data_IF_909050952876
#
_entry.id   IF_909050952876
#
_cell.length_a   1.000
_cell.length_b   1.000
_cell.length_c   1.000
_cell.angle_alpha   90.00
_cell.angle_beta   90.00
_cell.angle_gamma   90.00
#
_symmetry.space_group_name_H-M   'P 1'
#
loop_
_entity.id
_entity.type
_entity.pdbx_description
1 polymer ?
2 non-polymer ?
3 non-polymer ?
4 water ?
#
# COMPACT_ATOMS: atom_id res chain seq x y z
N UNK A 1 0.65 -17.71 -11.31
CA UNK A 1 0.51 -17.89 -9.87
C UNK A 1 1.16 -16.75 -9.08
N UNK A 2 0.77 -16.60 -7.83
CA UNK A 2 1.44 -15.71 -6.90
C UNK A 2 0.65 -14.46 -6.57
N UNK A 3 1.39 -13.45 -6.09
CA UNK A 3 0.76 -12.21 -5.64
C UNK A 3 0.21 -11.45 -6.84
N UNK A 4 -1.03 -10.95 -6.68
CA UNK A 4 -1.70 -10.11 -7.66
C UNK A 4 -1.43 -8.63 -7.43
N UNK A 5 -1.59 -8.16 -6.21
CA UNK A 5 -1.60 -6.73 -5.89
C UNK A 5 -1.77 -6.57 -4.39
N UNK A 6 -1.57 -5.34 -3.91
CA UNK A 6 -1.85 -5.04 -2.51
C UNK A 6 -3.33 -5.30 -2.23
N UNK A 7 -3.60 -5.94 -1.10
CA UNK A 7 -4.97 -6.33 -0.76
C UNK A 7 -5.64 -5.39 0.21
N UNK A 8 -5.00 -5.13 1.35
CA UNK A 8 -5.49 -4.12 2.28
C UNK A 8 -4.36 -3.71 3.21
N UNK A 9 -4.55 -2.57 3.88
CA UNK A 9 -3.65 -2.11 4.93
C UNK A 9 -4.48 -1.86 6.18
N UNK A 10 -3.98 -2.30 7.33
CA UNK A 10 -4.65 -2.10 8.61
C UNK A 10 -3.92 -1.00 9.37
N UNK A 11 -4.61 0.11 9.64
CA UNK A 11 -4.02 1.28 10.27
C UNK A 11 -4.56 1.46 11.68
N UNK A 12 -3.69 1.97 12.56
CA UNK A 12 -4.11 2.35 13.90
C UNK A 12 -4.54 3.81 13.91
N UNK A 13 -5.74 4.07 14.41
CA UNK A 13 -6.25 5.44 14.55
C UNK A 13 -6.63 5.66 16.01
N UNK A 14 -6.58 6.93 16.43
CA UNK A 14 -6.95 7.31 17.79
C UNK A 14 -8.39 7.79 17.91
N UNK A 15 -8.89 8.53 16.91
CA UNK A 15 -10.27 8.98 16.85
C UNK A 15 -10.94 8.30 15.67
N UNK A 16 -11.77 7.29 15.94
CA UNK A 16 -12.40 6.54 14.85
C UNK A 16 -13.38 7.41 14.07
N UNK A 17 -14.15 8.24 14.77
CA UNK A 17 -15.09 9.13 14.08
C UNK A 17 -14.37 10.03 13.09
N UNK A 18 -13.31 10.71 13.56
CA UNK A 18 -12.57 11.62 12.69
C UNK A 18 -11.83 10.87 11.59
N UNK A 19 -11.36 9.64 11.87
CA UNK A 19 -10.61 8.91 10.85
C UNK A 19 -11.54 8.39 9.75
N UNK A 20 -12.71 7.86 10.13
CA UNK A 20 -13.64 7.33 9.14
C UNK A 20 -14.14 8.44 8.21
N UNK A 21 -14.48 9.62 8.77
CA UNK A 21 -14.97 10.69 7.91
C UNK A 21 -13.87 11.21 6.98
N UNK A 22 -12.62 11.14 7.42
CA UNK A 22 -11.50 11.53 6.57
C UNK A 22 -11.40 10.62 5.35
N UNK A 23 -11.32 9.30 5.57
CA UNK A 23 -11.18 8.39 4.43
C UNK A 23 -12.43 8.36 3.57
N UNK A 24 -13.58 8.78 4.10
CA UNK A 24 -14.79 8.91 3.32
C UNK A 24 -14.87 10.23 2.58
N UNK A 25 -14.71 11.35 3.28
CA UNK A 25 -14.92 12.66 2.66
C UNK A 25 -13.74 13.11 1.83
N UNK A 26 -12.52 12.78 2.24
CA UNK A 26 -11.33 13.22 1.52
C UNK A 26 -10.97 12.27 0.40
N UNK A 27 -10.85 10.98 0.71
CA UNK A 27 -10.41 10.01 -0.27
C UNK A 27 -11.56 9.39 -1.06
N UNK A 28 -12.80 9.57 -0.61
CA UNK A 28 -13.94 9.02 -1.33
C UNK A 28 -14.22 7.56 -1.09
N UNK A 29 -13.62 6.96 -0.06
CA UNK A 29 -13.91 5.57 0.26
C UNK A 29 -15.30 5.45 0.87
N UNK A 30 -15.81 4.22 0.88
CA UNK A 30 -17.09 3.90 1.51
C UNK A 30 -16.86 2.82 2.57
N UNK A 31 -17.49 2.98 3.72
CA UNK A 31 -17.43 1.98 4.78
C UNK A 31 -18.31 0.80 4.42
N UNK A 32 -17.76 -0.42 4.53
CA UNK A 32 -18.50 -1.61 4.16
C UNK A 32 -18.92 -2.47 5.34
N UNK A 33 -18.21 -2.40 6.47
CA UNK A 33 -18.61 -3.13 7.66
C UNK A 33 -17.83 -2.62 8.86
N UNK A 34 -18.37 -2.92 10.05
CA UNK A 34 -17.72 -2.69 11.33
C UNK A 34 -17.83 -3.97 12.14
N UNK A 35 -16.70 -4.45 12.65
CA UNK A 35 -16.75 -5.69 13.43
C UNK A 35 -17.12 -5.39 14.88
N UNK A 36 -17.29 -6.47 15.66
CA UNK A 36 -17.71 -6.32 17.04
C UNK A 36 -16.59 -5.80 17.94
N UNK A 37 -15.36 -5.65 17.41
CA UNK A 37 -14.25 -5.08 18.16
C UNK A 37 -14.09 -3.58 17.91
N UNK A 38 -14.93 -2.98 17.07
CA UNK A 38 -14.84 -1.58 16.76
C UNK A 38 -14.04 -1.23 15.52
N UNK A 39 -13.48 -2.21 14.83
CA UNK A 39 -12.71 -1.95 13.61
C UNK A 39 -13.64 -1.63 12.45
N UNK A 40 -13.21 -0.71 11.60
CA UNK A 40 -14.00 -0.22 10.48
C UNK A 40 -13.27 -0.58 9.18
N UNK A 41 -14.03 -1.08 8.20
CA UNK A 41 -13.49 -1.57 6.93
C UNK A 41 -14.06 -0.72 5.80
N UNK A 42 -13.18 -0.21 4.95
CA UNK A 42 -13.58 0.65 3.84
C UNK A 42 -12.93 0.16 2.55
N UNK A 43 -13.56 0.52 1.43
CA UNK A 43 -13.08 0.21 0.09
C UNK A 43 -13.21 1.44 -0.80
N UNK A 44 -12.47 1.43 -1.91
CA UNK A 44 -12.57 2.45 -2.93
C UNK A 44 -13.61 2.05 -3.98
N UNK A 45 -14.07 3.05 -4.76
CA UNK A 45 -15.16 2.81 -5.69
C UNK A 45 -14.75 1.89 -6.84
N UNK A 46 -13.51 1.95 -7.29
CA UNK A 46 -13.08 1.14 -8.42
C UNK A 46 -12.45 -0.19 -7.98
N UNK A 47 -12.67 -0.60 -6.73
CA UNK A 47 -12.30 -1.91 -6.23
C UNK A 47 -13.54 -2.80 -6.16
N UNK A 48 -13.34 -4.10 -6.28
CA UNK A 48 -14.44 -5.05 -6.27
C UNK A 48 -14.46 -5.96 -5.05
N UNK A 49 -13.39 -6.00 -4.26
CA UNK A 49 -13.38 -6.78 -3.04
C UNK A 49 -13.96 -5.97 -1.88
N UNK A 50 -14.11 -6.63 -0.72
CA UNK A 50 -14.90 -6.06 0.38
C UNK A 50 -14.25 -4.80 0.95
N UNK A 51 -12.93 -4.79 1.10
CA UNK A 51 -12.29 -3.64 1.73
C UNK A 51 -10.80 -3.65 1.39
N UNK A 52 -10.23 -2.45 1.36
CA UNK A 52 -8.79 -2.27 1.21
C UNK A 52 -8.15 -1.53 2.37
N UNK A 53 -8.94 -1.04 3.32
CA UNK A 53 -8.43 -0.29 4.47
C UNK A 53 -9.14 -0.76 5.72
N UNK A 54 -8.37 -1.06 6.76
CA UNK A 54 -8.89 -1.37 8.08
C UNK A 54 -8.44 -0.29 9.04
N UNK A 55 -9.40 0.35 9.70
CA UNK A 55 -9.12 1.29 10.79
C UNK A 55 -9.38 0.57 12.11
N UNK A 56 -8.34 0.45 12.94
CA UNK A 56 -8.49 -0.17 14.25
C UNK A 56 -8.30 0.86 15.34
N UNK A 57 -9.19 0.91 16.33
CA UNK A 57 -9.01 1.86 17.44
C UNK A 57 -7.74 1.53 18.23
N UNK A 58 -7.01 2.58 18.59
CA UNK A 58 -5.74 2.43 19.27
C UNK A 58 -5.40 3.75 19.95
N UNK A 59 -4.36 3.71 20.79
CA UNK A 59 -3.86 4.91 21.45
C UNK A 59 -2.73 5.58 20.68
N UNK A 60 -2.46 5.14 19.46
CA UNK A 60 -1.34 5.67 18.68
C UNK A 60 -1.66 5.46 17.20
N UNK A 61 -0.86 6.12 16.36
CA UNK A 61 -0.94 5.90 14.93
C UNK A 61 -0.06 4.71 14.55
N UNK A 62 0.09 4.46 13.26
CA UNK A 62 0.94 3.41 12.77
C UNK A 62 0.16 2.35 11.99
N UNK A 63 0.88 1.31 11.60
CA UNK A 63 0.32 0.22 10.82
C UNK A 63 0.30 -1.07 11.62
N UNK A 64 -0.81 -1.80 11.53
CA UNK A 64 -0.90 -3.13 12.12
C UNK A 64 -0.21 -4.16 11.25
N UNK A 65 -0.70 -4.33 10.02
CA UNK A 65 -0.09 -5.23 9.06
C UNK A 65 -0.43 -4.74 7.66
N UNK A 66 0.15 -5.42 6.68
CA UNK A 66 -0.05 -5.15 5.27
C UNK A 66 -0.40 -6.47 4.61
N UNK A 67 -1.43 -6.47 3.75
CA UNK A 67 -1.94 -7.69 3.14
C UNK A 67 -1.91 -7.58 1.62
N UNK A 68 -1.52 -8.67 0.97
CA UNK A 68 -1.46 -8.78 -0.48
C UNK A 68 -2.29 -9.99 -0.94
N UNK A 69 -3.02 -9.82 -2.04
CA UNK A 69 -3.87 -10.88 -2.58
C UNK A 69 -3.09 -11.72 -3.58
N UNK A 70 -3.24 -13.03 -3.49
CA UNK A 70 -2.58 -13.96 -4.39
C UNK A 70 -3.60 -14.53 -5.36
N UNK A 71 -3.11 -15.18 -6.41
CA UNK A 71 -3.98 -15.59 -7.52
C UNK A 71 -4.95 -16.69 -7.09
N UNK A 72 -4.47 -17.73 -6.41
CA UNK A 72 -5.31 -18.85 -6.02
C UNK A 72 -4.90 -19.36 -4.63
N UNK A 73 -5.81 -20.12 -4.01
CA UNK A 73 -5.58 -20.63 -2.65
C UNK A 73 -4.30 -21.46 -2.56
N UNK A 74 -4.05 -22.31 -3.55
CA UNK A 74 -2.87 -23.17 -3.51
C UNK A 74 -1.57 -22.39 -3.53
N UNK A 75 -1.58 -21.11 -3.95
CA UNK A 75 -0.35 -20.32 -3.92
C UNK A 75 0.16 -20.11 -2.51
N UNK A 76 -0.74 -20.12 -1.52
CA UNK A 76 -0.34 -19.88 -0.14
C UNK A 76 0.61 -20.97 0.36
N UNK A 77 0.31 -22.24 0.06
CA UNK A 77 1.21 -23.31 0.48
C UNK A 77 2.55 -23.20 -0.23
N UNK A 78 2.55 -22.86 -1.53
CA UNK A 78 3.81 -22.76 -2.26
C UNK A 78 4.65 -21.60 -1.75
N UNK A 79 4.04 -20.42 -1.62
CA UNK A 79 4.76 -19.27 -1.08
C UNK A 79 5.22 -19.54 0.35
N UNK A 80 4.38 -20.18 1.16
CA UNK A 80 4.79 -20.54 2.52
C UNK A 80 6.06 -21.38 2.50
N UNK A 81 6.15 -22.34 1.57
CA UNK A 81 7.31 -23.21 1.53
C UNK A 81 8.57 -22.43 1.13
N UNK A 82 8.43 -21.49 0.18
CA UNK A 82 9.58 -20.67 -0.21
C UNK A 82 10.03 -19.77 0.94
N UNK A 83 9.08 -19.19 1.67
CA UNK A 83 9.42 -18.23 2.72
C UNK A 83 10.20 -18.90 3.84
N UNK A 84 9.80 -20.10 4.26
CA UNK A 84 10.48 -20.74 5.38
C UNK A 84 11.82 -21.29 4.98
N UNK A 85 11.98 -21.72 3.72
CA UNK A 85 13.30 -22.09 3.23
C UNK A 85 14.25 -20.89 3.22
N UNK A 86 13.72 -19.69 3.03
CA UNK A 86 14.53 -18.48 3.14
C UNK A 86 14.92 -18.18 4.58
N UNK A 87 14.17 -18.67 5.55
CA UNK A 87 14.46 -18.46 6.95
C UNK A 87 13.47 -17.61 7.73
N UNK A 88 12.28 -17.35 7.18
CA UNK A 88 11.26 -16.55 7.84
C UNK A 88 10.17 -17.49 8.33
N UNK A 89 9.88 -17.44 9.63
CA UNK A 89 8.80 -18.24 10.20
C UNK A 89 7.45 -17.72 9.72
N UNK A 90 6.55 -18.64 9.37
CA UNK A 90 5.20 -18.28 8.94
C UNK A 90 4.17 -18.99 9.80
N UNK A 91 2.95 -18.50 9.71
CA UNK A 91 1.80 -19.13 10.34
C UNK A 91 0.58 -18.87 9.47
N UNK A 92 -0.41 -19.77 9.56
CA UNK A 92 -1.61 -19.70 8.73
C UNK A 92 -2.81 -19.35 9.61
N UNK A 93 -3.35 -18.15 9.41
CA UNK A 93 -4.60 -17.77 10.05
C UNK A 93 -5.74 -18.37 9.23
N UNK A 94 -6.71 -18.98 9.91
CA UNK A 94 -7.76 -19.65 9.15
C UNK A 94 -8.81 -18.65 8.70
N UNK A 95 -9.69 -19.10 7.80
CA UNK A 95 -10.69 -18.21 7.25
C UNK A 95 -11.62 -17.71 8.34
N UNK A 96 -11.94 -16.42 8.29
CA UNK A 96 -12.76 -15.79 9.31
C UNK A 96 -12.00 -15.03 10.36
N UNK A 97 -10.66 -15.18 10.44
CA UNK A 97 -9.85 -14.35 11.33
C UNK A 97 -10.19 -12.87 11.18
N UNK A 98 -10.30 -12.41 9.93
CA UNK A 98 -10.89 -11.13 9.60
C UNK A 98 -12.23 -11.36 8.92
N UNK A 99 -13.25 -10.53 9.18
CA UNK A 99 -14.55 -10.74 8.52
C UNK A 99 -14.42 -10.62 7.01
N UNK A 100 -15.25 -11.40 6.30
CA UNK A 100 -15.32 -11.41 4.85
C UNK A 100 -13.98 -11.76 4.20
N UNK A 101 -13.08 -12.40 4.93
CA UNK A 101 -11.72 -12.66 4.46
C UNK A 101 -11.37 -14.12 4.67
N UNK A 102 -10.83 -14.76 3.64
CA UNK A 102 -10.43 -16.14 3.74
C UNK A 102 -9.22 -16.36 4.62
N UNK A 103 -8.65 -17.56 4.56
CA UNK A 103 -7.45 -17.84 5.32
C UNK A 103 -6.30 -16.95 4.86
N UNK A 104 -5.37 -16.69 5.78
CA UNK A 104 -4.25 -15.79 5.54
C UNK A 104 -2.94 -16.39 6.01
N UNK A 105 -1.91 -16.30 5.18
CA UNK A 105 -0.55 -16.67 5.55
C UNK A 105 0.14 -15.46 6.17
N UNK A 106 0.57 -15.60 7.42
CA UNK A 106 1.12 -14.50 8.19
C UNK A 106 2.61 -14.71 8.44
N UNK A 107 3.38 -13.64 8.30
CA UNK A 107 4.80 -13.67 8.56
C UNK A 107 5.29 -12.23 8.71
N UNK A 108 6.50 -12.09 9.24
CA UNK A 108 7.12 -10.79 9.42
C UNK A 108 8.22 -10.59 8.39
N UNK A 109 8.24 -9.43 7.75
CA UNK A 109 9.34 -9.05 6.90
C UNK A 109 10.62 -8.93 7.71
N UNK A 110 11.78 -8.98 7.06
CA UNK A 110 13.04 -8.72 7.78
C UNK A 110 13.04 -7.39 8.52
N UNK A 111 12.35 -6.37 8.01
CA UNK A 111 12.25 -5.08 8.69
C UNK A 111 11.35 -5.13 9.93
N UNK A 112 10.63 -6.22 10.14
CA UNK A 112 9.79 -6.38 11.31
C UNK A 112 8.32 -6.16 11.07
N UNK A 113 7.93 -5.60 9.92
CA UNK A 113 6.53 -5.41 9.62
C UNK A 113 5.82 -6.75 9.44
N UNK A 114 4.59 -6.84 9.91
CA UNK A 114 3.76 -8.01 9.67
C UNK A 114 3.12 -7.94 8.30
N UNK A 115 3.31 -8.99 7.51
CA UNK A 115 2.72 -9.10 6.17
C UNK A 115 1.83 -10.33 6.12
N UNK A 116 0.72 -10.22 5.40
CA UNK A 116 -0.21 -11.32 5.22
C UNK A 116 -0.51 -11.52 3.74
N UNK A 117 -0.74 -12.77 3.37
CA UNK A 117 -1.17 -13.13 2.03
C UNK A 117 -2.49 -13.87 2.13
N UNK A 118 -3.49 -13.43 1.36
CA UNK A 118 -4.75 -14.14 1.26
C UNK A 118 -5.07 -14.38 -0.21
N UNK A 119 -5.90 -15.38 -0.45
CA UNK A 119 -6.40 -15.67 -1.79
C UNK A 119 -7.87 -15.33 -1.98
N UNK A 120 -8.64 -15.25 -0.89
CA UNK A 120 -10.09 -15.17 -0.96
C UNK A 120 -10.57 -14.01 -0.11
N UNK A 121 -11.31 -13.10 -0.73
CA UNK A 121 -12.01 -12.04 -0.01
C UNK A 121 -13.37 -11.86 -0.67
N UNK A 122 -14.35 -11.47 0.13
CA UNK A 122 -15.72 -11.35 -0.37
C UNK A 122 -15.79 -10.39 -1.55
N UNK A 123 -16.45 -10.82 -2.61
CA UNK A 123 -16.71 -9.98 -3.78
C UNK A 123 -17.93 -9.11 -3.53
N UNK A 124 -17.80 -7.80 -3.79
CA UNK A 124 -18.95 -6.90 -3.71
C UNK A 124 -19.08 -6.09 -5.00
N UNK A 125 -18.04 -6.10 -5.82
CA UNK A 125 -18.09 -5.42 -7.09
C UNK A 125 -17.76 -3.93 -6.98
N UNK A 126 -17.44 -3.34 -8.12
CA UNK A 126 -17.12 -1.92 -8.17
C UNK A 126 -18.41 -1.09 -8.20
N UNK A 127 -18.26 0.21 -7.96
CA UNK A 127 -19.44 1.08 -7.97
C UNK A 127 -19.95 1.40 -9.36
N UNK A 128 -19.27 0.97 -10.42
CA UNK A 128 -19.78 1.20 -11.77
C UNK A 128 -20.33 -0.06 -12.42
N UNK A 129 -20.09 -1.24 -11.84
CA UNK A 129 -20.63 -2.47 -12.40
C UNK A 129 -19.76 -3.06 -13.49
N UNK A 130 -20.30 -4.07 -14.18
CA UNK A 130 -19.55 -4.77 -15.21
C UNK A 130 -20.39 -5.15 -16.41
N UNK A 131 -21.63 -4.70 -16.51
CA UNK A 131 -22.46 -4.88 -17.69
C UNK A 131 -22.73 -3.48 -18.23
N UNK A 132 -22.08 -3.12 -19.34
CA UNK A 132 -22.18 -1.79 -19.93
C UNK A 132 -21.91 -0.68 -18.90
N UNK A 133 -20.78 -0.73 -18.20
CA UNK A 133 -20.58 0.21 -17.09
C UNK A 133 -20.21 1.61 -17.57
N UNK A 134 -20.47 2.58 -16.70
CA UNK A 134 -20.01 3.93 -16.97
C UNK A 134 -18.53 4.05 -16.62
N UNK A 135 -17.81 5.00 -17.23
CA UNK A 135 -16.38 5.15 -16.89
C UNK A 135 -16.15 5.61 -15.46
N UNK A 136 -17.12 6.29 -14.84
CA UNK A 136 -17.00 6.77 -13.47
C UNK A 136 -18.39 6.85 -12.86
N UNK A 137 -18.51 6.69 -11.55
CA UNK A 137 -19.83 6.69 -10.92
C UNK A 137 -20.30 8.08 -10.51
N UNK A 138 -21.62 8.24 -10.46
CA UNK A 138 -22.16 9.50 -9.99
C UNK A 138 -22.15 9.52 -8.46
N UNK A 139 -22.27 10.73 -7.90
CA UNK A 139 -22.24 10.89 -6.46
C UNK A 139 -20.92 10.57 -5.83
N UNK A 140 -19.84 10.54 -6.60
CA UNK A 140 -18.51 10.28 -6.06
C UNK A 140 -18.10 11.40 -5.11
N UNK A 141 -17.51 11.02 -3.98
CA UNK A 141 -17.17 11.98 -2.94
C UNK A 141 -15.66 12.25 -2.92
N UNK A 142 -15.32 13.49 -2.57
CA UNK A 142 -13.93 13.85 -2.36
C UNK A 142 -13.09 13.66 -3.61
N UNK A 143 -11.87 13.16 -3.39
CA UNK A 143 -10.94 12.91 -4.50
C UNK A 143 -11.37 11.75 -5.39
N UNK A 144 -12.29 10.90 -4.92
CA UNK A 144 -12.72 9.76 -5.69
C UNK A 144 -11.59 8.81 -6.02
N UNK A 145 -10.90 8.33 -4.99
CA UNK A 145 -9.77 7.43 -5.18
C UNK A 145 -10.23 6.14 -5.86
N UNK A 146 -9.48 5.72 -6.89
CA UNK A 146 -9.83 4.52 -7.62
C UNK A 146 -9.60 3.27 -6.77
N UNK A 147 -8.38 3.12 -6.24
CA UNK A 147 -8.01 1.93 -5.50
C UNK A 147 -6.78 2.25 -4.65
N UNK A 148 -6.64 1.50 -3.55
CA UNK A 148 -5.39 1.49 -2.80
C UNK A 148 -4.31 0.92 -3.69
N UNK A 149 -3.27 1.71 -3.96
CA UNK A 149 -2.32 1.36 -5.01
C UNK A 149 -1.06 0.71 -4.46
N UNK A 150 -0.51 1.23 -3.38
CA UNK A 150 0.74 0.70 -2.87
C UNK A 150 0.97 1.22 -1.45
N UNK A 151 2.05 0.75 -0.84
CA UNK A 151 2.38 1.15 0.51
C UNK A 151 3.88 1.29 0.61
N UNK A 152 4.34 2.43 1.13
CA UNK A 152 5.75 2.67 1.38
C UNK A 152 6.02 2.47 2.87
N UNK A 153 6.90 1.54 3.19
CA UNK A 153 7.25 1.21 4.57
C UNK A 153 8.59 1.83 4.92
N UNK A 154 8.68 2.44 6.10
CA UNK A 154 9.97 2.87 6.62
C UNK A 154 10.65 1.66 7.25
N UNK A 155 11.85 1.34 6.78
CA UNK A 155 12.55 0.13 7.19
C UNK A 155 13.81 0.50 7.94
N UNK A 156 14.02 -0.12 9.10
CA UNK A 156 15.17 0.17 9.94
C UNK A 156 16.46 0.00 9.15
N UNK A 157 17.33 1.02 9.21
CA UNK A 157 18.56 1.04 8.44
C UNK A 157 19.64 1.75 9.25
N UNK A 158 20.71 1.02 9.55
CA UNK A 158 21.88 1.55 10.26
C UNK A 158 23.11 1.04 9.54
N UNK A 159 23.65 1.82 8.59
CA UNK A 159 24.80 1.32 7.81
C UNK A 159 26.03 1.04 8.65
N UNK A 160 26.28 1.84 9.69
CA UNK A 160 27.44 1.60 10.55
C UNK A 160 27.29 0.30 11.33
N UNK A 161 26.08 0.01 11.81
CA UNK A 161 25.82 -1.22 12.54
C UNK A 161 25.61 -2.42 11.63
N UNK A 162 25.73 -2.25 10.31
CA UNK A 162 25.52 -3.34 9.38
C UNK A 162 24.08 -3.73 9.19
N UNK A 163 23.14 -2.82 9.47
CA UNK A 163 21.71 -3.09 9.38
C UNK A 163 21.15 -2.29 8.22
N UNK A 164 20.54 -2.99 7.25
CA UNK A 164 19.87 -2.35 6.12
C UNK A 164 18.68 -3.23 5.73
N UNK A 165 17.57 -3.05 6.45
CA UNK A 165 16.41 -3.89 6.16
C UNK A 165 15.71 -3.51 4.86
N UNK A 166 16.01 -2.34 4.28
CA UNK A 166 15.53 -2.04 2.94
C UNK A 166 16.08 -3.06 1.95
N UNK A 167 17.38 -3.36 2.05
CA UNK A 167 17.98 -4.38 1.19
C UNK A 167 17.44 -5.77 1.51
N UNK A 168 17.30 -6.09 2.79
CA UNK A 168 16.81 -7.42 3.18
C UNK A 168 15.36 -7.61 2.75
N UNK A 169 14.51 -6.60 2.94
CA UNK A 169 13.15 -6.68 2.43
C UNK A 169 13.15 -6.82 0.92
N UNK A 170 14.05 -6.10 0.23
CA UNK A 170 14.09 -6.16 -1.22
C UNK A 170 14.47 -7.55 -1.71
N UNK A 171 15.48 -8.15 -1.09
CA UNK A 171 15.84 -9.53 -1.43
C UNK A 171 14.71 -10.50 -1.11
N UNK A 172 14.04 -10.29 0.03
CA UNK A 172 12.99 -11.22 0.46
C UNK A 172 11.83 -11.25 -0.53
N UNK A 173 11.27 -10.08 -0.87
CA UNK A 173 10.10 -10.06 -1.73
C UNK A 173 10.43 -10.44 -3.16
N UNK A 174 11.69 -10.31 -3.58
CA UNK A 174 12.05 -10.75 -4.92
C UNK A 174 12.21 -12.26 -4.97
N UNK A 175 12.99 -12.84 -4.06
CA UNK A 175 13.29 -14.26 -4.13
C UNK A 175 12.13 -15.13 -3.68
N UNK A 176 11.34 -14.68 -2.71
CA UNK A 176 10.25 -15.49 -2.17
C UNK A 176 8.91 -15.18 -2.80
N UNK A 177 8.61 -13.91 -3.06
CA UNK A 177 7.32 -13.51 -3.60
C UNK A 177 7.39 -13.13 -5.08
N UNK A 178 8.55 -13.30 -5.73
CA UNK A 178 8.71 -13.10 -7.16
C UNK A 178 8.36 -11.67 -7.59
N UNK A 179 8.51 -10.70 -6.69
CA UNK A 179 8.49 -9.31 -7.11
C UNK A 179 9.73 -9.00 -7.95
N UNK A 180 9.63 -7.94 -8.74
CA UNK A 180 10.81 -7.47 -9.48
C UNK A 180 11.03 -6.00 -9.20
N UNK A 181 12.30 -5.61 -9.12
CA UNK A 181 12.67 -4.25 -8.77
C UNK A 181 12.53 -3.34 -9.99
N UNK A 182 11.85 -2.21 -9.81
CA UNK A 182 11.63 -1.26 -10.89
C UNK A 182 12.46 0.02 -10.74
N UNK A 183 12.58 0.53 -9.52
CA UNK A 183 13.34 1.75 -9.25
C UNK A 183 14.05 1.61 -7.92
N UNK A 184 15.13 2.36 -7.76
CA UNK A 184 15.85 2.36 -6.50
C UNK A 184 16.53 3.71 -6.32
N UNK A 185 16.73 4.08 -5.05
CA UNK A 185 17.51 5.25 -4.68
C UNK A 185 18.77 4.75 -3.98
N UNK A 186 19.93 5.08 -4.56
CA UNK A 186 21.22 4.64 -4.04
C UNK A 186 21.92 5.78 -3.31
N UNK A 187 22.42 5.51 -2.11
CA UNK A 187 23.15 6.50 -1.33
C UNK A 187 24.50 5.92 -0.92
N UNK A 188 25.21 6.63 -0.05
CA UNK A 188 26.48 6.17 0.44
C UNK A 188 27.58 6.36 -0.57
N UNK A 189 28.74 5.74 -0.32
CA UNK A 189 29.88 5.91 -1.23
C UNK A 189 29.60 5.27 -2.58
N UNK A 190 29.61 6.09 -3.63
CA UNK A 190 29.39 5.60 -4.98
C UNK A 190 28.07 4.90 -5.18
N UNK A 191 27.06 5.21 -4.35
CA UNK A 191 25.77 4.57 -4.48
C UNK A 191 25.76 3.11 -4.11
N UNK A 192 26.58 2.70 -3.15
CA UNK A 192 26.70 1.31 -2.73
C UNK A 192 25.69 0.90 -1.67
N UNK A 193 24.69 1.73 -1.38
CA UNK A 193 23.71 1.47 -0.33
C UNK A 193 22.32 1.74 -0.88
N UNK A 194 21.46 0.73 -0.85
CA UNK A 194 20.06 0.90 -1.24
C UNK A 194 19.30 1.56 -0.10
N UNK A 195 18.87 2.81 -0.30
CA UNK A 195 18.09 3.52 0.69
C UNK A 195 16.60 3.48 0.42
N UNK A 196 16.20 3.37 -0.84
CA UNK A 196 14.79 3.27 -1.22
C UNK A 196 14.66 2.32 -2.40
N UNK A 197 13.68 1.42 -2.33
CA UNK A 197 13.41 0.48 -3.41
C UNK A 197 11.92 0.43 -3.70
N UNK A 198 11.60 0.29 -4.97
CA UNK A 198 10.23 0.15 -5.44
C UNK A 198 10.15 -1.14 -6.24
N UNK A 199 9.15 -1.96 -5.93
CA UNK A 199 9.03 -3.29 -6.50
C UNK A 199 7.59 -3.53 -6.94
N UNK A 200 7.45 -4.41 -7.92
CA UNK A 200 6.16 -4.58 -8.58
C UNK A 200 5.85 -6.05 -8.80
N UNK A 201 4.57 -6.36 -8.73
CA UNK A 201 4.00 -7.57 -9.32
C UNK A 201 3.12 -7.25 -10.52
N UNK A 202 2.32 -6.19 -10.44
CA UNK A 202 1.60 -5.67 -11.59
C UNK A 202 2.58 -5.05 -12.58
N UNK A 203 2.06 -4.39 -13.61
CA UNK A 203 2.87 -3.59 -14.50
C UNK A 203 2.77 -2.10 -14.18
N UNK A 204 2.32 -1.74 -12.93
CA UNK A 204 2.47 -0.38 -12.44
C UNK A 204 3.82 -0.22 -11.74
N UNK A 205 4.38 0.99 -11.72
CA UNK A 205 5.78 1.14 -11.27
C UNK A 205 6.08 0.52 -9.92
N UNK A 206 5.13 0.46 -8.99
CA UNK A 206 5.43 -0.15 -7.71
C UNK A 206 4.15 -0.50 -6.97
N UNK A 207 4.13 -1.71 -6.41
CA UNK A 207 3.06 -2.18 -5.53
C UNK A 207 3.49 -2.24 -4.07
N UNK A 208 4.78 -2.36 -3.80
CA UNK A 208 5.33 -2.17 -2.47
C UNK A 208 6.59 -1.32 -2.62
N UNK A 209 6.96 -0.66 -1.52
CA UNK A 209 8.17 0.16 -1.53
C UNK A 209 8.73 0.23 -0.12
N UNK A 210 10.05 0.34 -0.03
CA UNK A 210 10.76 0.40 1.24
C UNK A 210 11.70 1.59 1.21
N UNK A 211 11.68 2.38 2.29
CA UNK A 211 12.58 3.52 2.46
C UNK A 211 13.31 3.36 3.79
N UNK A 212 14.59 3.73 3.81
CA UNK A 212 15.37 3.60 5.03
C UNK A 212 14.92 4.58 6.10
N UNK A 213 15.14 4.18 7.35
CA UNK A 213 14.78 5.00 8.49
C UNK A 213 15.42 4.48 9.76
N UNK A 214 15.48 5.32 10.80
CA UNK A 214 16.05 4.85 12.07
C UNK A 214 15.27 3.69 12.68
N UNK A 215 13.95 3.71 12.59
CA UNK A 215 13.11 2.62 13.08
C UNK A 215 12.13 2.21 11.98
N UNK A 216 11.62 0.98 12.11
CA UNK A 216 10.69 0.46 11.13
C UNK A 216 9.28 0.96 11.42
N UNK A 217 8.61 1.43 10.38
CA UNK A 217 7.28 1.98 10.53
C UNK A 217 6.58 2.14 9.20
N UNK A 218 5.60 3.06 9.17
CA UNK A 218 4.78 3.31 8.01
C UNK A 218 5.08 4.70 7.46
N UNK A 219 5.48 4.76 6.19
CA UNK A 219 5.65 6.08 5.60
C UNK A 219 4.31 6.62 5.10
N UNK A 220 3.63 5.87 4.25
CA UNK A 220 2.31 6.27 3.76
C UNK A 220 1.67 5.10 3.02
N UNK A 221 0.36 5.19 2.88
CA UNK A 221 -0.39 4.37 1.93
C UNK A 221 -0.88 5.30 0.83
N UNK A 222 -1.01 4.76 -0.38
CA UNK A 222 -1.27 5.58 -1.55
C UNK A 222 -2.50 5.11 -2.30
N UNK A 223 -3.17 6.06 -2.94
CA UNK A 223 -4.39 5.81 -3.69
C UNK A 223 -4.23 6.37 -5.10
N UNK A 224 -4.78 5.65 -6.07
CA UNK A 224 -4.65 5.99 -7.47
C UNK A 224 -5.73 6.97 -7.91
N UNK A 225 -5.32 7.94 -8.73
CA UNK A 225 -6.20 8.86 -9.44
C UNK A 225 -5.89 8.79 -10.93
N UNK A 226 -6.88 9.14 -11.75
CA UNK A 226 -6.72 9.06 -13.21
C UNK A 226 -5.68 10.05 -13.74
N UNK A 227 -5.97 11.34 -13.64
CA UNK A 227 -5.25 12.35 -14.40
C UNK A 227 -4.68 13.43 -13.49
N UNK A 228 -3.84 14.26 -14.09
CA UNK A 228 -3.31 15.46 -13.45
C UNK A 228 -4.43 16.33 -12.90
N UNK A 229 -5.56 16.41 -13.61
CA UNK A 229 -6.69 17.20 -13.13
C UNK A 229 -7.25 16.67 -11.82
N UNK A 230 -7.40 15.35 -11.70
CA UNK A 230 -7.98 14.80 -10.47
C UNK A 230 -7.11 15.08 -9.26
N UNK A 231 -5.79 15.25 -9.46
CA UNK A 231 -4.92 15.66 -8.36
C UNK A 231 -5.27 17.07 -7.90
N UNK A 232 -5.44 17.99 -8.86
CA UNK A 232 -5.87 19.34 -8.51
C UNK A 232 -7.18 19.31 -7.75
N UNK A 233 -8.17 18.57 -8.27
CA UNK A 233 -9.44 18.42 -7.59
C UNK A 233 -9.24 17.86 -6.18
N UNK A 234 -8.28 16.94 -6.02
CA UNK A 234 -8.01 16.39 -4.70
C UNK A 234 -7.48 17.46 -3.76
N UNK A 235 -6.58 18.32 -4.26
CA UNK A 235 -6.07 19.41 -3.44
C UNK A 235 -7.17 20.36 -3.01
N UNK A 236 -8.13 20.62 -3.91
CA UNK A 236 -9.27 21.47 -3.55
C UNK A 236 -10.12 20.80 -2.48
N UNK A 237 -10.28 19.48 -2.54
CA UNK A 237 -11.08 18.76 -1.55
C UNK A 237 -10.42 18.84 -0.18
N UNK A 238 -9.09 18.63 -0.13
CA UNK A 238 -8.37 18.71 1.12
C UNK A 238 -8.47 20.10 1.73
N UNK A 239 -8.49 21.13 0.90
CA UNK A 239 -8.65 22.49 1.41
C UNK A 239 -10.04 22.68 2.01
N UNK A 240 -11.07 22.10 1.39
CA UNK A 240 -12.43 22.24 1.90
C UNK A 240 -12.61 21.49 3.22
N UNK A 241 -11.93 20.36 3.38
CA UNK A 241 -12.06 19.55 4.60
C UNK A 241 -11.00 19.87 5.64
N UNK A 242 -10.18 20.89 5.43
CA UNK A 242 -9.14 21.32 6.36
C UNK A 242 -8.19 20.16 6.69
N UNK A 243 -7.49 19.70 5.66
CA UNK A 243 -6.59 18.55 5.74
C UNK A 243 -5.16 19.04 5.85
N UNK A 244 -4.40 18.43 6.75
CA UNK A 244 -2.99 18.79 6.96
C UNK A 244 -2.16 18.22 5.82
N UNK A 245 -1.69 19.08 4.95
CA UNK A 245 -0.95 18.67 3.77
C UNK A 245 0.54 18.60 4.12
N UNK A 246 1.20 17.55 3.63
CA UNK A 246 2.64 17.38 3.82
C UNK A 246 3.43 18.00 2.66
N UNK A 247 3.14 17.58 1.43
CA UNK A 247 3.82 18.08 0.24
C UNK A 247 2.78 18.57 -0.75
N UNK A 248 2.99 19.77 -1.28
CA UNK A 248 2.08 20.36 -2.26
C UNK A 248 2.10 19.56 -3.56
N UNK A 249 1.08 19.74 -4.43
CA UNK A 249 1.07 19.02 -5.71
C UNK A 249 2.33 19.23 -6.53
N UNK A 250 3.05 18.14 -6.81
CA UNK A 250 4.29 18.18 -7.57
C UNK A 250 4.52 16.80 -8.19
N UNK A 251 5.16 16.78 -9.35
CA UNK A 251 5.48 15.52 -10.00
C UNK A 251 6.68 14.87 -9.31
N UNK A 252 6.54 13.61 -8.97
CA UNK A 252 7.65 12.83 -8.45
C UNK A 252 8.51 12.33 -9.59
N UNK A 253 9.83 12.49 -9.46
CA UNK A 253 10.74 11.83 -10.39
C UNK A 253 10.55 10.33 -10.36
N UNK A 254 10.37 9.76 -9.16
CA UNK A 254 10.00 8.37 -9.01
C UNK A 254 8.58 8.16 -9.54
N UNK A 255 8.38 7.06 -10.27
CA UNK A 255 7.06 6.64 -10.77
C UNK A 255 6.55 7.57 -11.89
N UNK A 256 7.21 8.71 -12.08
CA UNK A 256 6.76 9.81 -12.95
C UNK A 256 5.38 10.32 -12.54
N UNK A 257 4.90 9.97 -11.35
CA UNK A 257 3.54 10.27 -10.96
C UNK A 257 3.43 11.61 -10.25
N UNK A 258 2.38 12.35 -10.60
CA UNK A 258 2.06 13.59 -9.93
C UNK A 258 1.24 13.27 -8.68
N UNK A 259 1.67 13.84 -7.54
CA UNK A 259 1.22 13.33 -6.25
C UNK A 259 0.98 14.46 -5.26
N UNK A 260 0.22 14.13 -4.22
CA UNK A 260 0.02 14.97 -3.05
C UNK A 260 0.21 14.09 -1.81
N UNK A 261 0.92 14.60 -0.82
CA UNK A 261 1.06 13.94 0.47
C UNK A 261 0.29 14.73 1.53
N UNK A 262 -0.44 14.00 2.38
CA UNK A 262 -1.26 14.61 3.41
C UNK A 262 -1.49 13.59 4.51
N UNK A 263 -2.15 14.01 5.58
CA UNK A 263 -2.30 13.18 6.77
C UNK A 263 -3.78 12.97 7.08
N UNK A 264 -4.07 11.87 7.75
CA UNK A 264 -5.37 11.64 8.35
C UNK A 264 -5.37 12.21 9.78
N UNK A 265 -6.54 12.29 10.42
CA UNK A 265 -6.59 12.92 11.76
C UNK A 265 -5.71 12.25 12.82
N UNK A 266 -5.21 11.04 12.58
CA UNK A 266 -4.34 10.37 13.54
C UNK A 266 -2.86 10.53 13.23
N UNK A 267 -2.52 11.11 12.09
CA UNK A 267 -1.13 11.34 11.72
C UNK A 267 -0.59 10.43 10.64
N UNK A 268 -1.33 9.39 10.25
CA UNK A 268 -0.87 8.53 9.17
C UNK A 268 -0.85 9.30 7.86
N UNK A 269 0.25 9.16 7.12
CA UNK A 269 0.40 9.87 5.87
C UNK A 269 -0.31 9.14 4.75
N UNK A 270 -0.96 9.91 3.88
CA UNK A 270 -1.67 9.40 2.72
C UNK A 270 -1.14 10.07 1.46
N UNK A 271 -1.23 9.37 0.34
CA UNK A 271 -0.81 9.89 -0.96
C UNK A 271 -1.90 9.64 -1.99
N UNK A 272 -2.26 10.69 -2.73
CA UNK A 272 -3.07 10.57 -3.95
C UNK A 272 -2.18 10.93 -5.14
N UNK A 273 -1.88 9.95 -5.97
CA UNK A 273 -1.06 10.16 -7.15
C UNK A 273 -1.82 9.77 -8.40
N UNK A 274 -1.51 10.41 -9.52
CA UNK A 274 -2.18 10.16 -10.78
C UNK A 274 -1.21 9.59 -11.79
N UNK A 275 -1.76 8.82 -12.73
CA UNK A 275 -1.01 8.41 -13.89
C UNK A 275 -0.29 7.09 -13.69
N UNK A 276 -0.22 6.32 -14.78
CA UNK A 276 0.61 5.12 -14.78
C UNK A 276 2.08 5.47 -14.71
N UNK A 277 2.52 6.47 -15.47
CA UNK A 277 3.92 6.84 -15.53
C UNK A 277 4.67 6.05 -16.58
N UNK A 278 4.92 4.78 -16.29
CA UNK A 278 5.46 3.88 -17.30
C UNK A 278 4.94 2.48 -17.04
N UNK A 279 5.12 1.62 -18.03
CA UNK A 279 4.73 0.22 -17.93
C UNK A 279 5.89 -0.54 -17.30
N UNK A 280 5.68 -1.04 -16.08
CA UNK A 280 6.72 -1.81 -15.42
C UNK A 280 6.84 -3.19 -16.08
N UNK A 281 8.07 -3.59 -16.40
CA UNK A 281 8.32 -4.81 -17.15
C UNK A 281 9.55 -5.51 -16.59
N UNK A 282 9.48 -6.85 -16.54
CA UNK A 282 10.56 -7.62 -15.94
C UNK A 282 11.88 -7.45 -16.70
N UNK A 283 11.82 -7.08 -17.97
CA UNK A 283 13.01 -6.82 -18.76
C UNK A 283 13.35 -5.34 -18.83
N UNK A 284 12.64 -4.49 -18.08
CA UNK A 284 12.95 -3.06 -18.09
C UNK A 284 14.11 -2.78 -17.15
N UNK A 285 15.09 -1.96 -17.56
CA UNK A 285 16.18 -1.62 -16.64
C UNK A 285 15.66 -0.88 -15.42
N UNK A 286 16.27 -1.17 -14.27
CA UNK A 286 15.91 -0.52 -13.01
C UNK A 286 16.27 0.95 -13.09
N UNK A 287 15.29 1.81 -12.87
CA UNK A 287 15.56 3.24 -12.80
C UNK A 287 16.33 3.54 -11.50
N UNK A 288 17.55 4.03 -11.64
CA UNK A 288 18.43 4.29 -10.51
C UNK A 288 18.50 5.78 -10.22
N UNK A 289 18.24 6.16 -8.97
CA UNK A 289 18.37 7.53 -8.49
C UNK A 289 19.58 7.62 -7.56
N UNK A 290 20.44 8.60 -7.78
CA UNK A 290 21.66 8.76 -6.99
C UNK A 290 21.46 9.81 -5.90
N UNK A 291 22.26 9.67 -4.83
CA UNK A 291 22.10 10.51 -3.65
C UNK A 291 22.31 11.99 -3.96
N UNK A 292 23.22 12.30 -4.88
CA UNK A 292 23.49 13.70 -5.21
C UNK A 292 22.27 14.40 -5.79
N UNK A 293 21.31 13.65 -6.33
CA UNK A 293 20.08 14.24 -6.85
C UNK A 293 18.98 14.27 -5.78
X LIG B 1 1.01 -0.16 -8.20
X LIG C 1 3.85 6.45 -2.77
#
# INVERSE_FOLDING_TARGET
>A
MGVLRIGHASLKVMDMDAAVRHYENVLGMKTTMKDKAGNVYLKCWDEWDKYSVILTPSDQAGMNHLAYKVEKEADLEALQQKIEAWGVKTTMLDEGTLPSTGRMLQFKLPSGHEMRLYASKEFVGTDVGNINPDPWPDGLKGAGAHWLDHCLLVCEMNPEAGINTVADNTRFVTECLDFFLTEQVLVGPGGSIQATTFLARTTTPHDIAFVGGPTSGLHHIAFFLDSWHDVLKAADVMAKNKVRIDVAPTRHGITRGETIYFFDPSGNRNETFAGLGYLAQRDRPVTTWTEDQ
>B hetero
1 CA CA
>C hetero
1 FE FE
#
